data_IF_206763102564
#
_entry.id   IF_206763102564
#
_cell.length_a   1.000
_cell.length_b   1.000
_cell.length_c   1.000
_cell.angle_alpha   90.00
_cell.angle_beta   90.00
_cell.angle_gamma   90.00
#
_symmetry.space_group_name_H-M   'P 1'
#
loop_
_entity.id
_entity.type
_entity.pdbx_description
1 polymer ?
#
# COMPACT_ATOMS: atom_id res chain seq x y z
N UNK A 1 -3.52 6.78 -13.80
CA UNK A 1 -2.16 6.32 -13.64
C UNK A 1 -1.24 6.85 -12.51
N UNK A 2 -0.66 6.42 -12.25
CA UNK A 2 0.34 6.81 -10.92
C UNK A 2 2.02 7.15 -11.66
N UNK A 3 2.34 8.66 -11.82
CA UNK A 3 3.60 8.72 -12.59
C UNK A 3 4.69 9.19 -11.17
N UNK A 4 5.80 9.26 -11.66
CA UNK A 4 6.95 9.56 -11.38
C UNK A 4 7.78 10.14 -12.35
N UNK A 5 8.16 11.19 -11.94
CA UNK A 5 9.12 11.72 -13.49
C UNK A 5 9.94 12.92 -13.23
N UNK A 6 11.20 12.08 -13.46
CA UNK A 6 12.89 12.31 -12.82
C UNK A 6 12.94 12.63 -11.57
N UNK A 7 12.15 11.52 -10.36
CA UNK A 7 11.85 12.26 -9.29
C UNK A 7 13.65 11.79 -8.42
N UNK A 8 14.02 12.23 -7.80
CA UNK A 8 15.26 12.61 -6.60
C UNK A 8 14.50 12.49 -5.11
N UNK A 9 14.76 11.26 -4.55
CA UNK A 9 13.98 10.80 -3.31
C UNK A 9 15.17 10.15 -1.96
N UNK A 10 14.99 10.49 -1.05
CA UNK A 10 16.03 10.25 0.08
C UNK A 10 15.50 10.60 0.85
N UNK A 11 16.29 11.01 2.39
CA UNK A 11 15.98 11.49 4.01
C UNK A 11 17.39 12.10 4.19
N UNK A 12 16.54 13.03 4.95
CA UNK A 12 17.63 13.71 5.60
C UNK A 12 18.86 14.56 5.13
N UNK A 13 17.91 15.30 4.00
CA UNK A 13 18.64 16.05 2.79
C UNK A 13 19.62 15.36 2.00
N UNK A 14 19.44 13.96 1.71
CA UNK A 14 20.66 13.14 1.24
C UNK A 14 19.63 12.20 0.19
N UNK A 15 19.63 12.37 -0.95
CA UNK A 15 19.30 11.25 -2.36
C UNK A 15 19.50 10.03 -2.32
N UNK A 16 18.26 9.32 -1.70
CA UNK A 16 19.35 7.73 -2.35
C UNK A 16 18.75 7.53 -3.67
N UNK A 17 17.92 8.10 -4.33
CA UNK A 17 17.07 7.57 -5.47
C UNK A 17 17.62 9.38 -6.53
N UNK A 18 18.02 9.10 -7.65
CA UNK A 18 18.12 10.01 -8.44
C UNK A 18 17.99 9.46 -9.58
N UNK A 19 16.76 11.07 -10.07
CA UNK A 19 16.35 10.73 -11.38
C UNK A 19 15.93 9.60 -11.64
N UNK A 20 14.88 9.06 -11.22
CA UNK A 20 14.20 8.05 -11.32
C UNK A 20 12.60 8.76 -12.09
N UNK A 21 12.29 7.32 -13.17
CA UNK A 21 11.14 7.77 -13.96
C UNK A 21 10.71 6.25 -14.10
N UNK A 22 9.35 6.13 -13.80
CA UNK A 22 8.43 5.08 -13.98
C UNK A 22 6.90 5.54 -13.99
N UNK A 23 6.31 4.74 -14.59
CA UNK A 23 4.37 4.85 -14.56
C UNK A 23 4.00 3.33 -14.05
N UNK A 24 3.08 3.88 -13.21
CA UNK A 24 1.91 2.61 -12.98
C UNK A 24 1.03 2.58 -13.17
N UNK A 25 0.55 1.76 -14.39
CA UNK A 25 -0.84 1.33 -14.87
C UNK A 25 -2.21 1.58 -13.81
N UNK A 26 -2.83 2.16 -14.70
CA UNK A 26 -4.26 2.73 -13.81
C UNK A 26 -4.66 0.74 -14.09
N UNK A 27 -5.46 -0.09 -12.82
CA UNK A 27 -6.04 -1.11 -12.68
C UNK A 27 -4.76 -2.31 -13.27
N UNK A 28 -4.14 -1.76 -12.34
CA UNK A 28 -3.02 -3.19 -12.80
C UNK A 28 -2.40 -3.45 -11.41
N UNK A 29 -1.38 -4.79 -11.58
CA UNK A 29 -0.59 -4.98 -10.29
C UNK A 29 0.60 -4.79 -11.04
N UNK A 30 1.33 -4.04 -9.83
CA UNK A 30 2.94 -3.51 -10.31
C UNK A 30 3.67 -3.92 -9.51
N UNK A 31 4.43 -4.59 -9.08
CA UNK A 31 5.57 -4.96 -8.16
C UNK A 31 6.51 -4.40 -8.46
N UNK A 32 7.20 -4.21 -7.28
CA UNK A 32 8.88 -3.50 -6.94
C UNK A 32 9.67 -4.75 -6.74
N UNK A 33 10.48 -5.29 -7.37
CA UNK A 33 11.65 -6.33 -6.56
C UNK A 33 13.16 -5.79 -6.60
N UNK A 34 13.69 -6.12 -5.52
CA UNK A 34 15.11 -5.88 -5.47
C UNK A 34 15.98 -6.83 -3.91
N UNK A 35 17.24 -6.70 -3.94
CA UNK A 35 17.76 -6.57 -2.72
C UNK A 35 17.49 -5.26 -1.52
N UNK A 36 17.68 -5.59 -0.47
CA UNK A 36 17.31 -4.93 0.74
C UNK A 36 18.49 -3.73 0.31
N UNK A 37 17.74 -2.87 0.87
CA UNK A 37 18.21 -0.88 0.84
C UNK A 37 19.01 -0.46 -0.57
N UNK A 38 18.06 -1.34 -1.78
CA UNK A 38 17.99 -1.04 -2.80
C UNK A 38 17.22 0.43 -3.27
N UNK A 39 16.12 0.34 -2.29
CA UNK A 39 15.61 2.01 -2.13
C UNK A 39 14.12 1.96 -2.49
N UNK A 40 13.36 0.49 -2.56
CA UNK A 40 12.18 0.08 -2.57
C UNK A 40 11.21 1.14 -1.77
N UNK A 41 11.61 0.38 -0.51
CA UNK A 41 10.44 1.54 0.23
C UNK A 41 10.49 3.10 0.45
N UNK A 42 11.81 3.31 0.02
CA UNK A 42 12.08 5.19 0.15
C UNK A 42 11.13 5.13 -1.40
N UNK A 43 11.29 4.72 -2.11
CA UNK A 43 10.50 4.92 -3.64
C UNK A 43 9.08 5.40 -3.18
N UNK A 44 8.30 4.10 -2.62
CA UNK A 44 6.76 4.63 -2.10
C UNK A 44 6.77 5.25 -1.15
N UNK A 45 7.65 5.34 0.02
CA UNK A 45 7.18 5.85 1.36
C UNK A 45 7.37 7.54 1.00
N UNK A 46 7.78 8.09 -0.28
CA UNK A 46 7.62 9.45 -0.72
C UNK A 46 5.63 9.95 -0.84
N UNK A 47 5.10 9.06 -1.27
CA UNK A 47 3.53 8.72 -1.30
C UNK A 47 2.70 9.82 -0.39
N UNK A 48 3.41 8.83 1.00
CA UNK A 48 3.23 9.29 2.47
C UNK A 48 4.12 10.48 3.24
N UNK A 49 4.52 10.76 2.80
CA UNK A 49 5.49 11.92 2.85
C UNK A 49 6.72 11.50 4.20
N UNK A 50 6.78 10.04 4.03
CA UNK A 50 7.90 9.54 5.04
C UNK A 50 9.41 9.57 4.35
N UNK A 51 9.56 9.95 3.51
CA UNK A 51 10.61 10.18 2.43
C UNK A 51 10.17 11.47 1.85
N UNK A 52 11.15 12.50 1.19
CA UNK A 52 11.38 14.19 0.86
C UNK A 52 11.61 13.80 -0.81
N UNK A 53 11.15 14.24 -1.47
CA UNK A 53 10.82 14.84 -2.61
C UNK A 53 11.64 15.94 -2.80
N UNK A 54 13.51 15.93 -3.16
CA UNK A 54 13.97 16.22 -3.79
C UNK A 54 14.20 17.22 -5.01
N UNK A 55 13.61 16.55 -5.84
CA UNK A 55 13.33 16.85 -7.78
C UNK A 55 12.85 16.02 -8.01
N UNK A 56 12.19 16.48 -9.73
CA UNK A 56 11.31 15.91 -10.50
C UNK A 56 9.43 16.22 -9.93
N UNK A 57 8.35 15.51 -10.08
CA UNK A 57 7.35 15.30 -10.02
C UNK A 57 6.20 13.84 -9.77
N UNK A 58 5.85 13.94 -8.90
CA UNK A 58 4.83 12.71 -8.41
C UNK A 58 3.22 13.02 -9.24
N UNK A 59 2.53 12.46 -10.05
CA UNK A 59 1.09 12.77 -10.21
C UNK A 59 0.25 11.53 -10.25
N UNK A 60 -0.57 11.61 -9.56
CA UNK A 60 -1.50 10.61 -9.61
C UNK A 60 -2.86 10.83 -11.04
N UNK A 61 -3.64 10.24 -12.02
CA UNK A 61 -4.32 11.25 -13.11
C UNK A 61 -4.22 12.23 -13.48
N UNK A 62 -2.95 13.15 -13.63
CA UNK A 62 -2.46 14.19 -13.98
C UNK A 62 -2.54 14.59 -12.71
N UNK A 63 -3.12 14.56 -11.83
CA UNK A 63 -2.87 15.33 -10.58
C UNK A 63 -1.62 15.41 -9.76
N UNK A 64 -0.84 16.74 -9.35
CA UNK A 64 0.48 16.40 -8.38
C UNK A 64 -0.22 16.02 -7.07
N UNK A 65 0.53 15.01 -6.81
CA UNK A 65 -0.42 14.11 -5.64
C UNK A 65 1.11 14.49 -4.19
N UNK A 66 1.80 14.98 -4.51
CA UNK A 66 2.90 15.50 -3.68
C UNK A 66 3.12 16.58 -2.88
N UNK A 67 2.59 17.22 -3.47
CA UNK A 67 1.99 18.55 -3.04
C UNK A 67 0.40 18.62 -2.50
N UNK A 68 -0.11 17.80 -2.58
CA UNK A 68 -1.75 17.62 -2.05
C UNK A 68 -1.26 17.82 -0.31
N UNK A 69 -2.40 18.19 0.02
CA UNK A 69 -3.03 18.02 1.61
C UNK A 69 -2.94 16.25 1.98
N UNK A 70 -1.88 16.02 3.38
CA UNK A 70 -2.56 15.02 3.72
C UNK A 70 -3.75 14.12 3.77
N UNK A 71 -4.80 15.11 4.27
CA UNK A 71 -6.00 14.58 4.09
C UNK A 71 -6.60 14.47 2.47
N UNK A 72 -6.41 15.22 1.54
CA UNK A 72 -6.89 14.72 0.39
C UNK A 72 -6.21 13.90 -0.28
N UNK A 73 -4.75 13.30 -0.16
CA UNK A 73 -3.96 12.58 -0.28
C UNK A 73 -4.23 10.62 -0.09
N UNK A 74 -4.74 11.14 1.11
CA UNK A 74 -5.29 9.77 2.04
C UNK A 74 -6.28 9.18 1.15
N UNK A 75 -7.67 10.26 0.36
CA UNK A 75 -8.20 10.09 -0.24
C UNK A 75 -8.44 9.51 -1.91
N UNK A 76 -7.05 9.42 -2.09
CA UNK A 76 -6.62 8.98 -3.31
C UNK A 76 -5.74 8.04 -3.13
N UNK A 77 -4.91 7.53 -2.12
CA UNK A 77 -4.21 6.47 -2.19
C UNK A 77 -4.08 6.13 -0.83
N UNK A 78 -4.42 4.62 -0.55
CA UNK A 78 -4.04 4.07 0.77
C UNK A 78 -3.12 2.85 0.79
N UNK A 79 -2.10 3.32 1.95
CA UNK A 79 -1.43 3.04 2.45
C UNK A 79 -1.05 1.98 3.30
N UNK A 80 -0.71 0.64 3.00
CA UNK A 80 -0.02 -0.55 3.83
C UNK A 80 1.43 -0.24 4.12
N UNK A 81 1.51 -0.09 5.10
CA UNK A 81 3.10 0.06 5.46
C UNK A 81 3.56 -0.97 5.63
N UNK A 82 5.04 -1.63 5.65
CA UNK A 82 5.30 -2.71 6.49
C UNK A 82 5.48 -2.01 8.05
N UNK A 83 4.94 -3.02 8.59
CA UNK A 83 4.34 -3.01 10.30
C UNK A 83 5.34 -3.27 11.10
N UNK A 84 6.10 -2.77 12.27
CA UNK A 84 7.18 -2.46 12.74
C UNK A 84 6.89 -1.90 14.13
N UNK A 85 6.27 -1.37 14.32
CA UNK A 85 5.66 -0.66 15.61
C UNK A 85 4.68 -1.09 16.75
N UNK A 86 4.22 -0.52 17.71
CA UNK A 86 3.64 -1.29 18.98
C UNK A 86 2.19 -0.87 18.69
N UNK A 87 1.60 -1.98 18.72
CA UNK A 87 -0.11 -2.40 18.16
C UNK A 87 -0.76 -1.39 19.40
N UNK A 88 -1.79 -1.03 19.18
CA UNK A 88 -2.26 -0.36 19.66
C UNK A 88 -3.48 -1.45 20.22
N UNK A 89 -3.65 -1.54 22.05
CA UNK A 89 -4.67 -2.49 22.17
C UNK A 89 -6.18 -2.13 21.64
N UNK A 90 -6.58 -1.60 20.75
CA UNK A 90 -8.43 -1.74 20.27
C UNK A 90 -8.60 -2.90 19.92
N UNK A 91 -10.17 -2.82 19.94
CA UNK A 91 -10.63 -3.75 18.72
C UNK A 91 -11.12 -3.61 17.84
N UNK A 92 -10.32 -5.19 16.99
CA UNK A 92 -10.22 -4.88 15.80
C UNK A 92 -11.41 -3.98 14.71
N UNK A 93 -12.58 -4.16 15.03
CA UNK A 93 -13.56 -3.02 14.28
C UNK A 93 -13.50 -1.69 14.37
N UNK A 94 -12.66 -0.79 15.79
CA UNK A 94 -12.33 -0.04 15.77
C UNK A 94 -11.28 0.77 14.86
N UNK A 95 -10.17 -0.60 15.01
CA UNK A 95 -9.13 -0.33 14.05
C UNK A 95 -9.21 0.15 12.76
N UNK A 96 -10.15 -0.81 11.97
CA UNK A 96 -10.28 -1.03 10.70
C UNK A 96 -11.41 0.13 10.35
N UNK A 97 -12.04 0.69 11.77
CA UNK A 97 -12.49 1.95 11.15
C UNK A 97 -11.99 3.32 10.99
N UNK A 98 -10.33 3.64 11.56
CA UNK A 98 -9.27 4.19 11.32
C UNK A 98 -9.40 4.72 9.75
N UNK A 99 -9.53 3.94 9.01
CA UNK A 99 -9.55 3.52 7.56
C UNK A 99 -10.11 4.82 6.73
N UNK A 100 -11.35 4.73 8.01
CA UNK A 100 -12.35 6.07 7.17
C UNK A 100 -12.15 7.51 7.36
N UNK A 101 -10.95 7.54 8.60
CA UNK A 101 -10.44 9.26 8.82
C UNK A 101 -10.74 10.09 7.76
N UNK A 102 -10.38 9.78 6.83
CA UNK A 102 -9.64 10.69 5.63
C UNK A 102 -11.10 10.94 4.85
N UNK A 103 -12.46 11.09 5.25
CA UNK A 103 -13.59 11.13 4.91
C UNK A 103 -14.51 11.56 6.19
N UNK A 104 -14.05 11.60 7.84
CA UNK A 104 -14.65 12.02 8.50
C UNK A 104 -14.47 13.49 8.43
N UNK A 105 -16.16 13.91 8.50
CA UNK A 105 -16.48 15.23 8.80
C UNK A 105 -15.82 16.12 10.00
N UNK A 106 -16.41 17.27 10.35
CA UNK A 106 -16.37 17.98 11.80
C UNK A 106 -16.69 17.19 12.79
N UNK A 107 -17.94 16.36 12.95
CA UNK A 107 -18.38 16.00 13.62
C UNK A 107 -17.62 14.31 14.17
N UNK A 108 -17.08 14.10 13.56
CA UNK A 108 -15.71 12.91 13.07
C UNK A 108 -16.50 11.61 13.83
N UNK A 109 -18.19 11.26 13.19
CA UNK A 109 -18.93 10.83 13.35
C UNK A 109 -18.96 9.75 11.88
N UNK A 110 -18.73 8.24 12.12
CA UNK A 110 -18.74 7.23 10.88
C UNK A 110 -20.25 7.30 9.97
N UNK A 111 -20.61 7.62 9.00
CA UNK A 111 -21.90 7.23 8.38
C UNK A 111 -21.97 5.78 7.89
N UNK A 112 -23.44 5.48 7.83
CA UNK A 112 -23.71 4.27 7.47
C UNK A 112 -23.00 3.73 6.11
N UNK A 113 -23.01 4.72 5.43
CA UNK A 113 -21.96 4.58 4.37
C UNK A 113 -20.17 3.84 4.67
N UNK A 114 -19.67 4.66 5.28
CA UNK A 114 -18.63 4.58 6.49
C UNK A 114 -18.86 3.07 7.09
N UNK A 115 -19.54 2.71 7.59
CA UNK A 115 -19.53 1.37 8.30
C UNK A 115 -20.02 0.46 7.39
N UNK A 116 -20.80 0.54 6.26
CA UNK A 116 -20.69 -0.83 5.56
C UNK A 116 -19.33 -0.79 4.83
N UNK A 117 -18.61 0.19 4.22
CA UNK A 117 -17.19 0.05 4.26
C UNK A 117 -16.12 -0.90 4.67
N UNK A 118 -16.49 -0.43 6.10
CA UNK A 118 -15.61 -1.24 7.41
C UNK A 118 -15.91 -2.70 7.48
N UNK A 119 -17.63 -2.75 7.23
CA UNK A 119 -17.80 -4.06 7.35
C UNK A 119 -17.32 -5.37 5.94
N UNK A 120 -17.42 -4.45 4.73
CA UNK A 120 -17.02 -5.05 3.41
C UNK A 120 -15.46 -5.55 3.42
N UNK A 121 -15.14 -4.51 4.59
CA UNK A 121 -13.72 -4.66 4.07
C UNK A 121 -13.05 -5.99 4.96
N UNK A 122 -13.57 -5.91 6.29
CA UNK A 122 -13.70 -6.95 7.32
C UNK A 122 -13.58 -8.29 6.79
N UNK A 123 -15.19 -8.84 6.08
CA UNK A 123 -15.17 -9.95 5.46
C UNK A 123 -14.83 -9.98 4.21
N UNK A 124 -14.24 -9.10 3.49
CA UNK A 124 -13.08 -9.73 2.39
C UNK A 124 -11.86 -10.22 3.33
N UNK A 125 -11.29 -9.61 4.10
CA UNK A 125 -10.27 -9.98 4.73
C UNK A 125 -10.53 -11.55 5.95
N UNK A 126 -11.87 -11.49 5.78
CA UNK A 126 -11.85 -13.17 6.56
C UNK A 126 -11.69 -12.52 8.03
N UNK A 127 -11.95 -11.40 8.84
CA UNK A 127 -11.38 -10.78 10.44
C UNK A 127 -12.88 -10.74 10.77
N UNK A 128 -14.02 -11.14 10.17
CA UNK A 128 -15.26 -10.60 11.06
C UNK A 128 -15.31 -11.44 12.61
N UNK A 129 -14.72 -12.46 12.85
CA UNK A 129 -15.08 -13.27 13.87
C UNK A 129 -14.21 -12.77 15.20
N UNK A 130 -13.00 -11.80 14.44
CA UNK A 130 -12.23 -11.37 15.63
C UNK A 130 -12.98 -9.85 16.01
N UNK A 131 -13.97 -9.30 15.61
CA UNK A 131 -14.30 -8.06 15.44
C UNK A 131 -14.15 -7.09 16.76
N UNK A 132 -14.28 -7.89 18.00
CA UNK A 132 -14.23 -7.50 19.23
C UNK A 132 -13.26 -7.75 20.12
N UNK A 133 -12.22 -8.49 19.55
CA UNK A 133 -10.87 -8.82 19.74
C UNK A 133 -9.77 -8.12 19.65
N UNK A 134 -8.69 -7.85 20.81
CA UNK A 134 -7.80 -6.22 20.77
C UNK A 134 -6.97 -7.09 20.21
N UNK A 135 -6.32 -6.15 18.94
CA UNK A 135 -5.55 -6.41 18.18
C UNK A 135 -4.17 -6.58 18.53
N UNK A 136 -3.55 -5.90 19.29
CA UNK A 136 -2.17 -6.65 20.24
C UNK A 136 -2.31 -8.37 20.80
N UNK A 137 -3.42 -8.67 21.18
CA UNK A 137 -3.25 -10.10 21.49
C UNK A 137 -3.71 -10.86 19.90
N UNK A 138 -3.47 -10.66 18.82
CA UNK A 138 -3.94 -11.53 17.60
C UNK A 138 -2.51 -11.93 17.48
N UNK A 139 -2.54 -13.25 16.65
CA UNK A 139 -1.59 -13.73 15.90
C UNK A 139 -0.79 -12.83 14.49
N UNK A 140 0.29 -12.78 14.32
CA UNK A 140 0.89 -11.80 13.72
C UNK A 140 -0.11 -12.01 12.39
N UNK A 141 -0.41 -13.39 11.29
CA UNK A 141 -1.36 -13.27 10.40
C UNK A 141 -2.69 -12.89 10.25
N UNK A 142 -3.13 -12.69 11.52
CA UNK A 142 -4.52 -12.39 11.32
C UNK A 142 -4.27 -10.66 11.83
N UNK A 143 -3.77 -10.62 12.51
CA UNK A 143 -2.95 -8.63 12.37
C UNK A 143 -2.71 -8.03 11.13
N UNK A 144 -2.21 -9.08 10.46
CA UNK A 144 -1.46 -8.28 8.93
C UNK A 144 -2.86 -8.40 7.96
N UNK A 145 -4.08 -8.44 8.48
CA UNK A 145 -5.43 -8.75 7.48
C UNK A 145 -6.21 -8.03 8.36
N UNK A 146 -6.07 -7.50 9.68
CA UNK A 146 -6.70 -6.24 9.86
C UNK A 146 -5.99 -5.00 9.36
N UNK A 147 -4.68 -4.98 9.29
CA UNK A 147 -4.06 -3.46 8.86
C UNK A 147 -4.86 -3.77 7.32
N UNK A 148 -4.52 -4.87 6.81
CA UNK A 148 -4.94 -4.89 5.18
C UNK A 148 -6.67 -4.33 5.46
N UNK A 149 -7.31 -4.69 5.98
CA UNK A 149 -8.88 -4.01 6.05
C UNK A 149 -8.49 -2.87 6.49
N UNK A 150 -8.03 -2.58 7.24
CA UNK A 150 -8.35 -0.69 7.22
C UNK A 150 -7.51 0.16 5.89
N UNK A 151 -6.85 -0.66 5.31
CA UNK A 151 -6.08 -0.24 3.92
C UNK A 151 -7.20 -0.07 3.27
N UNK A 152 -8.33 -1.19 3.17
CA UNK A 152 -9.42 -1.27 2.07
C UNK A 152 -10.27 -0.78 2.71
N UNK A 153 -10.70 -0.59 3.84
CA UNK A 153 -12.15 0.96 4.30
C UNK A 153 -11.70 2.13 3.98
N UNK A 154 -10.71 2.13 3.81
CA UNK A 154 -10.25 3.70 2.87
C UNK A 154 -10.86 3.79 1.36
N UNK A 155 -11.15 2.79 1.14
CA UNK A 155 -11.41 2.70 -0.31
C UNK A 155 -11.31 3.84 -1.71
N UNK A 156 -9.68 3.99 -1.31
CA UNK A 156 -8.91 4.14 -2.81
C UNK A 156 -8.90 3.50 -4.09
N UNK A 157 -8.82 4.02 -4.90
CA UNK A 157 -8.68 3.21 -5.65
C UNK A 157 -7.36 2.88 -6.25
N UNK A 158 -6.13 3.99 -5.39
CA UNK A 158 -4.56 3.27 -5.51
C UNK A 158 -4.33 2.70 -4.31
N UNK A 159 -4.18 1.49 -4.14
CA UNK A 159 -3.32 1.03 -2.98
C UNK A 159 -1.87 0.58 -2.59
N UNK A 160 -1.25 1.14 -2.02
CA UNK A 160 0.37 0.75 -2.22
C UNK A 160 0.74 -0.24 -0.79
N UNK A 161 1.18 -1.37 -1.47
CA UNK A 161 1.54 -2.67 0.15
C UNK A 161 2.92 -2.50 0.15
N UNK A 162 4.00 -1.77 1.13
CA UNK A 162 5.09 -2.47 1.65
C UNK A 162 5.41 -3.70 2.29
N UNK A 163 5.94 -4.80 1.78
CA UNK A 163 6.26 -6.00 1.94
C UNK A 163 4.91 -6.59 2.97
N UNK A 164 3.40 -6.70 2.47
CA UNK A 164 2.64 -7.55 3.13
C UNK A 164 2.65 -8.81 3.93
N UNK A 165 3.91 -9.58 3.30
CA UNK A 165 3.61 -10.44 3.91
C UNK A 165 5.00 -11.71 4.70
N UNK A 166 5.35 -10.21 4.60
CA UNK A 166 6.81 -10.13 5.36
C UNK A 166 7.17 -11.63 6.55
N UNK A 167 5.78 -11.40 7.39
CA UNK A 167 5.45 -12.33 8.28
C UNK A 167 4.58 -13.27 8.61
N UNK A 168 4.14 -13.22 7.95
CA UNK A 168 2.90 -14.17 7.54
C UNK A 168 3.68 -15.74 7.09
N UNK A 169 2.77 -17.05 7.53
CA UNK A 169 3.19 -18.48 7.01
C UNK A 169 2.91 -18.64 5.25
N UNK A 170 3.76 -19.47 5.06
CA UNK A 170 3.10 -19.82 3.39
C UNK A 170 1.45 -19.92 3.11
N UNK A 171 0.45 -20.08 4.47
CA UNK A 171 -0.68 -20.64 3.86
C UNK A 171 -1.67 -19.17 4.10
N UNK A 172 -1.19 -18.45 4.92
CA UNK A 172 -1.44 -17.08 5.10
C UNK A 172 -0.97 -15.66 3.69
N UNK A 173 0.34 -16.19 3.49
CA UNK A 173 0.74 -15.37 2.20
C UNK A 173 -0.07 -15.75 1.05
N UNK A 174 -0.24 -16.60 1.19
CA UNK A 174 -1.14 -17.61 -0.36
C UNK A 174 -2.81 -16.86 -0.31
N UNK A 175 -3.37 -17.26 0.93
CA UNK A 175 -4.28 -16.30 0.99
C UNK A 175 -4.35 -14.74 0.57
N UNK A 176 -3.84 -14.00 1.51
CA UNK A 176 -3.41 -12.73 1.06
C UNK A 176 -3.16 -12.34 -0.69
N UNK A 177 -2.30 -13.25 -1.69
CA UNK A 177 -2.04 -12.75 -2.91
C UNK A 177 -3.08 -13.30 -3.77
N UNK A 178 -4.26 -14.01 -3.59
CA UNK A 178 -5.34 -14.51 -3.75
C UNK A 178 -6.55 -13.65 -3.76
N UNK A 179 -6.44 -12.48 -2.86
CA UNK A 179 -7.29 -11.09 -2.38
C UNK A 179 -6.60 -10.01 -3.79
N UNK A 180 -5.84 -10.11 -4.56
CA UNK A 180 -5.27 -8.72 -5.28
C UNK A 180 -5.68 -9.23 -6.91
N UNK A 181 -5.37 -10.32 -7.36
CA UNK A 181 -6.35 -10.01 -8.76
C UNK A 181 -8.04 -10.17 -8.05
N UNK A 182 -8.38 -10.22 -7.47
CA UNK A 182 -9.87 -10.03 -6.90
C UNK A 182 -10.05 -8.40 -6.96
N UNK A 183 -9.03 -7.70 -5.93
CA UNK A 183 -8.94 -6.12 -6.05
C UNK A 183 -8.72 -5.59 -7.60
N UNK A 184 -8.28 -5.81 -7.92
CA UNK A 184 -7.62 -5.54 -9.73
C UNK A 184 -8.99 -5.80 -10.63
N UNK A 185 -9.77 -6.67 -10.25
CA UNK A 185 -11.27 -7.07 -11.47
C UNK A 185 -12.18 -6.08 -11.03
N UNK A 186 -12.13 -5.38 -9.55
CA UNK A 186 -12.61 -4.25 -9.11
C UNK A 186 -12.51 -2.98 -9.53
N UNK A 187 -11.14 -2.84 -10.37
CA UNK A 187 -10.90 -2.06 -11.09
C UNK A 187 -9.55 -0.90 -10.03
N UNK A 188 -9.26 -1.51 -8.91
CA UNK A 188 -8.38 -1.00 -7.95
C UNK A 188 -6.56 -1.21 -9.02
N UNK A 189 -6.00 -0.24 -9.08
CA UNK A 189 -4.20 0.19 -8.90
C UNK A 189 -3.37 -0.62 -8.24
N UNK A 190 -2.77 -1.60 -8.19
CA UNK A 190 -2.09 -1.78 -6.97
C UNK A 190 -0.40 -2.00 -7.08
N UNK A 191 0.49 -1.22 -6.24
CA UNK A 191 1.89 -0.94 -6.43
C UNK A 191 1.99 -2.13 -4.64
N UNK A 192 2.96 -2.79 -5.64
CA UNK A 192 3.33 -4.09 -4.45
C UNK A 192 5.06 -3.91 -4.64
N UNK A 193 5.17 -4.14 -3.42
CA UNK A 193 6.87 -4.78 -2.88
C UNK A 193 6.67 -5.42 -2.15
N UNK A 194 7.41 -6.34 -3.20
CA UNK A 194 8.13 -7.73 -2.33
C UNK A 194 9.76 -8.15 -2.28
N UNK A 195 9.91 -9.24 -2.00
CA UNK A 195 11.09 -9.81 -2.02
C UNK A 195 11.44 -11.00 -2.95
N UNK A 196 10.18 -11.57 -2.88
CA UNK A 196 10.15 -13.07 -3.54
C UNK A 196 9.72 -12.69 -5.02
N UNK A 197 11.14 -12.99 -5.95
CA UNK A 197 10.74 -12.43 -7.28
C UNK A 197 9.97 -13.57 -8.24
N UNK A 198 9.97 -15.10 -7.52
CA UNK A 198 9.30 -15.90 -8.09
C UNK A 198 7.93 -15.86 -7.67
N UNK A 199 7.06 -14.95 -6.76
CA UNK A 199 5.85 -14.74 -6.40
C UNK A 199 5.64 -13.23 -7.13
N UNK A 200 6.48 -12.65 -7.22
CA UNK A 200 6.06 -11.31 -8.11
C UNK A 200 5.99 -11.18 -9.44
N UNK A 201 6.46 -12.01 -10.30
CA UNK A 201 6.59 -13.37 -11.81
C UNK A 201 4.80 -13.47 -11.80
N UNK A 202 4.70 -14.18 -10.68
CA UNK A 202 3.72 -14.60 -11.17
C UNK A 202 2.15 -14.26 -10.93
N UNK A 203 2.00 -13.07 -9.81
CA UNK A 203 0.84 -11.73 -9.88
C UNK A 203 1.13 -10.64 -10.23
N UNK A 204 2.04 -10.09 -10.88
CA UNK A 204 2.23 -9.09 -11.28
C UNK A 204 1.70 -8.61 -12.73
N UNK A 205 1.15 -7.61 -13.66
CA UNK A 205 0.74 -7.36 -14.48
C UNK A 205 2.39 -6.18 -15.26
N UNK A 206 2.77 -5.75 -14.05
CA UNK A 206 4.15 -5.37 -14.32
C UNK A 206 5.05 -5.28 -13.48
N UNK A 207 6.13 -5.46 -13.61
CA UNK A 207 7.58 -5.63 -13.29
C UNK A 207 8.51 -4.60 -12.95
N UNK A 208 9.03 -4.54 -11.66
CA UNK A 208 10.41 -3.28 -11.78
C UNK A 208 10.76 -3.58 -10.79
N UNK A 209 12.24 -3.91 -11.23
CA UNK A 209 13.67 -4.36 -10.44
C UNK A 209 14.19 -3.35 -10.29
N UNK A 210 14.99 -2.73 -9.22
CA UNK A 210 15.68 -1.74 -8.15
C UNK A 210 17.13 -2.58 -7.71
N UNK A 211 17.93 -1.72 -8.10
CA UNK A 211 18.98 -1.94 -7.64
C UNK A 211 20.11 -0.87 -7.33
N UNK A 212 20.26 -0.36 -6.18
CA UNK A 212 20.93 0.60 -5.84
C UNK A 212 20.55 1.74 -6.08
N UNK A 213 19.02 2.34 -5.83
CA UNK A 213 18.29 3.74 -6.02
C UNK A 213 17.86 3.68 -7.31
N UNK A 214 18.14 2.74 -8.29
CA UNK A 214 18.28 2.72 -9.77
C UNK A 214 17.05 1.88 -10.62
N UNK A 215 16.48 2.27 -11.34
CA UNK A 215 15.28 0.58 -12.31
C UNK A 215 16.28 0.07 -12.71
N UNK A 216 16.52 -1.29 -12.65
CA UNK A 216 17.66 -1.50 -14.27
C UNK A 216 16.34 -2.84 -14.77
N UNK A 217 15.58 -3.16 -14.50
CA UNK A 217 14.65 -3.25 -15.13
C UNK A 217 13.19 -3.13 -15.15
N UNK A 218 12.31 -2.86 -16.57
CA UNK A 218 10.52 -2.29 -16.22
C UNK A 218 10.39 -2.71 -17.17
N UNK A 219 9.06 -3.99 -17.36
CA UNK A 219 8.53 -4.66 -18.23
C UNK A 219 7.22 -5.38 -17.69
N UNK A 220 6.88 -6.54 -18.47
CA UNK A 220 5.75 -7.84 -18.36
C UNK A 220 6.43 -8.86 -17.63
N UNK A 221 5.58 -9.54 -16.84
CA UNK A 221 6.69 -10.90 -16.25
C UNK A 221 7.45 -11.62 -17.15
N UNK A 222 6.53 -11.43 -18.65
CA UNK A 222 7.22 -12.47 -19.67
C UNK A 222 8.51 -11.79 -20.71
N UNK A 223 8.63 -10.89 -20.31
CA UNK A 223 10.34 -9.66 -20.78
C UNK A 223 11.20 -10.35 -20.21
#
# INVERSE_FOLDING_TARGET
MLKFDSVSIGYHKVPLIKNLSVEIPTGSITTIVGPNGCGKTTLISVLNKSSQLFNGSITLDGEDIYHMSGHLRAQKIAFLPQIREVIPALPVHTLVEHGRFPYLGFSRRLTKEDRKLVEDAMEFTHITDYRNVATDTLSGGIRQRVFFAMTLAQNCDTIILDEPTTFLDLVSQNNFYRMLPILKAQGKTILLVLHDLAKALTISDKLIVMESGAICFQGTPDE
#
